data_IF_080498013486
#
_entry.id   IF_080498013486
#
_cell.length_a   1.000
_cell.length_b   1.000
_cell.length_c   1.000
_cell.angle_alpha   90.00
_cell.angle_beta   90.00
_cell.angle_gamma   90.00
#
_symmetry.space_group_name_H-M   'P 1'
#
loop_
_entity.id
_entity.type
_entity.pdbx_description
1 polymer ?
#
# COMPACT_ATOMS: atom_id res chain seq x y z
N UNK A 1 -1.01 33.75 -0.41
CA UNK A 1 0.31 34.02 -0.86
C UNK A 1 0.61 35.24 -0.12
N UNK A 2 0.52 36.41 -0.39
CA UNK A 2 0.96 37.55 0.25
C UNK A 2 1.40 37.38 1.84
N UNK A 3 0.30 37.37 2.58
CA UNK A 3 -0.04 37.25 4.23
C UNK A 3 1.05 36.23 4.18
N UNK A 4 1.10 34.94 3.50
CA UNK A 4 1.78 34.05 4.17
C UNK A 4 3.16 34.07 4.35
N UNK A 5 3.51 34.88 3.21
CA UNK A 5 4.99 35.63 3.05
C UNK A 5 5.49 36.39 3.95
N UNK A 6 4.92 37.32 4.49
CA UNK A 6 4.82 38.07 5.56
C UNK A 6 5.10 37.63 6.92
N UNK A 7 3.82 36.45 7.23
CA UNK A 7 3.59 35.76 8.12
C UNK A 7 5.48 34.86 8.73
N UNK A 8 6.05 34.51 7.30
CA UNK A 8 7.04 33.78 7.73
C UNK A 8 8.64 34.61 7.50
N UNK A 9 8.30 36.08 6.98
CA UNK A 9 9.18 36.76 6.78
C UNK A 9 10.37 36.43 5.59
N UNK A 10 9.33 35.77 4.42
CA UNK A 10 9.90 35.42 4.01
C UNK A 10 10.20 36.68 2.71
N UNK A 11 11.60 36.87 2.30
CA UNK A 11 11.85 37.76 1.11
C UNK A 11 11.21 38.01 -0.21
N UNK A 12 10.93 38.79 -0.85
CA UNK A 12 10.10 38.92 -2.26
C UNK A 12 8.68 39.29 -2.03
N UNK A 13 8.16 39.27 -3.27
CA UNK A 13 6.91 38.55 -4.00
C UNK A 13 6.24 36.95 -3.97
N UNK A 14 5.32 36.35 -3.73
CA UNK A 14 5.16 34.95 -4.13
C UNK A 14 5.04 34.99 -5.57
N UNK A 15 5.69 33.67 -6.09
CA UNK A 15 5.54 33.67 -7.82
C UNK A 15 3.81 33.43 -8.24
N UNK A 16 3.69 34.48 -9.07
CA UNK A 16 2.25 34.13 -9.92
C UNK A 16 1.89 33.00 -10.48
N UNK A 17 2.64 31.97 -10.14
CA UNK A 17 2.56 30.62 -11.31
C UNK A 17 2.26 29.62 -9.87
N UNK A 18 2.08 30.52 -8.35
CA UNK A 18 1.70 29.66 -7.19
C UNK A 18 0.28 29.28 -7.29
N UNK A 19 -0.10 30.74 -8.46
CA UNK A 19 -1.98 30.88 -7.98
C UNK A 19 -2.44 31.42 -6.79
N UNK A 20 -3.57 31.22 -5.91
CA UNK A 20 -4.38 31.32 -5.43
C UNK A 20 -4.12 30.63 -4.39
N UNK A 21 -4.02 31.20 -3.05
CA UNK A 21 -3.71 29.95 -2.09
C UNK A 21 -5.22 29.42 -1.61
N UNK A 22 -6.17 29.89 -1.72
CA UNK A 22 -7.17 28.95 -1.40
C UNK A 22 -7.89 27.49 -1.83
N UNK A 23 -6.65 27.62 -2.91
CA UNK A 23 -6.66 26.35 -4.22
C UNK A 23 -5.86 25.02 -3.59
N UNK A 24 -5.28 25.74 -2.41
CA UNK A 24 -4.38 25.24 -1.32
C UNK A 24 -4.68 24.26 -0.12
N UNK A 25 -4.57 22.61 -0.06
CA UNK A 25 -4.94 22.02 1.59
C UNK A 25 -3.80 21.07 1.28
N UNK A 26 -2.51 21.84 2.41
CA UNK A 26 -1.41 21.30 2.09
C UNK A 26 -1.48 20.45 3.86
N UNK A 27 -1.10 19.42 3.78
CA UNK A 27 -1.45 18.12 4.80
C UNK A 27 -0.01 18.21 5.58
N UNK A 28 -0.23 18.78 6.46
CA UNK A 28 1.28 19.08 7.55
C UNK A 28 1.56 16.94 7.68
N UNK A 29 1.10 15.84 7.80
CA UNK A 29 1.31 14.82 7.89
C UNK A 29 0.01 13.58 6.81
N UNK A 30 0.92 13.67 5.32
CA UNK A 30 0.70 13.04 4.55
C UNK A 30 0.07 11.67 4.99
N UNK A 31 -0.91 11.21 4.82
CA UNK A 31 -1.56 10.20 5.12
C UNK A 31 -2.96 9.20 3.84
N UNK A 32 -2.20 8.33 3.73
CA UNK A 32 -3.66 6.96 3.08
C UNK A 32 -4.54 6.61 3.75
N UNK A 33 -5.62 6.62 3.39
CA UNK A 33 -6.64 5.59 3.77
C UNK A 33 -7.16 4.32 3.01
N UNK A 34 -6.66 2.98 3.82
CA UNK A 34 -6.71 1.35 3.11
C UNK A 34 -8.35 1.68 3.31
N UNK A 35 -9.24 1.27 1.72
CA UNK A 35 -10.14 1.16 1.35
C UNK A 35 -11.14 0.44 2.39
N UNK A 36 -9.98 -0.62 2.86
CA UNK A 36 -10.92 -1.90 4.40
C UNK A 36 -10.56 -1.47 5.28
N UNK A 37 -9.36 -0.75 5.75
CA UNK A 37 -8.88 -0.30 7.37
C UNK A 37 -10.54 -0.34 8.14
N UNK A 38 -10.19 -0.16 9.43
CA UNK A 38 -10.94 -0.37 10.41
C UNK A 38 -11.31 1.52 10.75
N UNK A 39 -10.80 2.09 9.72
CA UNK A 39 -11.05 3.72 10.01
C UNK A 39 -12.52 3.73 8.81
N UNK A 40 -11.86 3.20 7.56
CA UNK A 40 -12.83 3.60 6.86
C UNK A 40 -14.32 2.74 7.38
N UNK A 41 -14.27 1.27 7.65
CA UNK A 41 -16.00 0.77 8.78
C UNK A 41 -16.03 1.72 9.87
N UNK A 42 -15.13 2.27 10.65
CA UNK A 42 -15.61 3.41 11.42
C UNK A 42 -16.30 4.98 11.09
N UNK A 43 -15.54 5.20 9.67
CA UNK A 43 -16.52 6.88 8.65
C UNK A 43 -18.16 6.24 8.26
N UNK A 44 -17.68 4.89 7.77
CA UNK A 44 -19.15 4.53 7.55
C UNK A 44 -19.98 4.33 8.60
N UNK A 45 -19.82 3.62 9.96
CA UNK A 45 -20.77 3.50 10.82
C UNK A 45 -21.17 4.43 11.52
N UNK A 46 -20.67 5.56 11.14
CA UNK A 46 -21.06 6.87 11.99
C UNK A 46 -21.67 8.04 11.00
N UNK A 47 -21.68 7.39 9.90
CA UNK A 47 -22.26 8.42 8.72
C UNK A 47 -21.61 9.42 8.54
N UNK A 48 -20.17 9.89 8.91
CA UNK A 48 -19.17 10.90 8.24
C UNK A 48 -19.05 10.79 6.73
N UNK A 49 -18.98 9.77 5.98
CA UNK A 49 -18.99 9.61 4.88
C UNK A 49 -19.56 10.64 4.39
N UNK A 50 -21.23 10.88 4.75
CA UNK A 50 -21.69 11.76 3.83
C UNK A 50 -21.25 13.67 3.80
N UNK A 51 -20.04 13.94 4.69
CA UNK A 51 -19.47 14.52 4.59
C UNK A 51 -18.06 14.98 3.56
N UNK A 52 -17.67 13.71 3.06
CA UNK A 52 -16.52 13.95 3.09
C UNK A 52 -16.42 13.19 1.24
N UNK A 53 -16.41 13.88 0.19
CA UNK A 53 -15.67 13.06 -1.11
C UNK A 53 -14.02 12.12 -1.18
N UNK A 54 -14.24 11.03 -1.71
CA UNK A 54 -12.75 10.40 -1.82
C UNK A 54 -12.72 10.00 -2.44
N UNK A 55 -11.39 9.98 -3.41
CA UNK A 55 -10.52 9.35 -4.30
C UNK A 55 -9.50 8.20 -4.36
N UNK A 56 -10.39 7.11 -5.50
CA UNK A 56 -8.99 6.16 -5.40
C UNK A 56 -7.37 6.56 -5.66
N UNK A 57 -6.50 6.70 -5.18
CA UNK A 57 -5.28 6.50 -5.60
C UNK A 57 -5.00 6.16 -6.70
N UNK A 58 -4.06 6.23 -7.95
CA UNK A 58 -4.00 5.60 -9.22
C UNK A 58 -3.22 4.92 -9.44
N UNK A 59 -2.33 4.83 -8.26
CA UNK A 59 -1.16 3.60 -8.65
C UNK A 59 -0.19 3.54 -6.85
N UNK A 60 0.79 2.33 -7.00
CA UNK A 60 1.85 2.69 -6.22
C UNK A 60 2.94 2.26 -6.77
N UNK A 61 4.23 3.34 -6.59
CA UNK A 61 5.24 2.73 -7.12
C UNK A 61 6.28 2.47 -6.19
N UNK A 62 7.37 1.73 -6.55
CA UNK A 62 8.52 1.35 -5.75
C UNK A 62 9.79 1.76 -6.70
N UNK A 63 10.71 1.64 -5.90
CA UNK A 63 11.70 1.83 -6.56
C UNK A 63 12.90 0.34 -7.01
N UNK A 64 12.76 0.11 -8.20
CA UNK A 64 13.56 -1.30 -8.72
C UNK A 64 14.33 -1.21 -9.84
N UNK A 65 15.24 -2.00 -9.28
CA UNK A 65 16.59 -2.11 -10.25
C UNK A 65 16.84 -0.24 -10.41
N UNK A 66 17.08 0.56 -9.63
CA UNK A 66 17.54 1.89 -9.75
C UNK A 66 16.05 2.73 -10.52
N UNK A 67 15.57 2.35 -10.99
CA UNK A 67 13.98 2.52 -11.34
C UNK A 67 12.84 2.96 -11.03
N UNK A 68 11.99 4.39 -10.85
CA UNK A 68 10.59 4.08 -10.58
C UNK A 68 9.80 3.10 -11.37
N UNK A 69 9.54 1.55 -10.95
CA UNK A 69 8.23 0.83 -11.32
C UNK A 69 7.41 1.08 -10.65
N UNK A 70 5.97 0.99 -10.92
CA UNK A 70 4.99 0.85 -10.94
C UNK A 70 4.49 -0.45 -9.90
N UNK A 71 4.06 -0.67 -8.76
CA UNK A 71 3.47 -2.08 -7.98
C UNK A 71 2.21 -2.83 -8.63
N UNK A 72 3.00 -3.73 -9.23
CA UNK A 72 1.53 -4.61 -9.90
C UNK A 72 0.28 -5.16 -9.20
N UNK A 73 -1.06 -4.49 -9.60
CA UNK A 73 -2.51 -4.77 -9.02
C UNK A 73 -2.89 -5.51 -10.19
N UNK A 74 -2.62 -5.59 -11.19
CA UNK A 74 -3.09 -6.44 -12.24
C UNK A 74 -2.36 -7.47 -13.01
N UNK A 75 -2.89 -8.20 -13.52
CA UNK A 75 -2.06 -9.51 -14.55
C UNK A 75 -0.74 -8.67 -15.22
N UNK A 76 -1.83 -7.41 -16.61
CA UNK A 76 -1.26 -6.99 -17.28
C UNK A 76 0.23 -6.01 -16.89
N UNK A 77 0.46 -5.45 -14.85
CA UNK A 77 1.19 -4.95 -14.74
C UNK A 77 2.10 -6.10 -14.23
N UNK A 78 1.76 -7.31 -13.45
CA UNK A 78 3.04 -8.49 -13.17
C UNK A 78 3.55 -8.83 -14.19
N UNK A 79 2.83 -8.77 -15.41
CA UNK A 79 3.61 -9.07 -16.97
C UNK A 79 5.05 -8.30 -17.28
N UNK A 80 4.68 -6.88 -17.12
CA UNK A 80 6.09 -6.23 -17.05
C UNK A 80 6.82 -6.12 -15.91
N UNK A 81 6.26 -6.44 -14.49
CA UNK A 81 7.14 -6.66 -13.95
C UNK A 81 7.94 -7.42 -13.10
N UNK A 82 7.66 -8.70 -13.75
CA UNK A 82 7.84 -10.03 -13.11
C UNK A 82 7.97 -10.99 -14.20
N UNK A 83 9.07 -12.25 -15.22
CA UNK A 83 8.55 -12.76 -15.89
C UNK A 83 7.79 -13.77 -15.22
N UNK A 84 7.57 -14.51 -16.28
CA UNK A 84 6.44 -15.43 -16.08
C UNK A 84 6.42 -16.60 -15.26
N UNK A 85 7.31 -17.80 -14.77
CA UNK A 85 7.65 -18.52 -14.03
C UNK A 85 7.07 -17.50 -12.69
N UNK A 86 8.13 -16.49 -12.28
CA UNK A 86 7.59 -15.75 -11.60
C UNK A 86 6.62 -15.76 -10.87
N UNK A 87 5.75 -15.06 -11.90
CA UNK A 87 4.41 -14.41 -11.71
C UNK A 87 3.88 -15.44 -11.23
N UNK A 88 3.86 -16.69 -11.77
CA UNK A 88 3.00 -17.86 -11.04
C UNK A 88 3.07 -18.09 -9.78
N UNK A 89 4.69 -18.40 -9.34
CA UNK A 89 4.73 -18.19 -8.03
C UNK A 89 4.06 -17.22 -7.06
N UNK A 90 4.36 -15.83 -7.55
CA UNK A 90 4.03 -14.62 -6.58
C UNK A 90 2.01 -15.14 -6.51
N UNK A 91 1.81 -15.07 -7.67
CA UNK A 91 0.24 -15.67 -8.05
C UNK A 91 -0.13 -16.70 -6.84
N UNK A 92 0.94 -18.15 -6.62
CA UNK A 92 0.42 -19.08 -5.57
C UNK A 92 0.78 -18.28 -4.34
N UNK A 93 1.70 -17.41 -4.00
CA UNK A 93 1.77 -16.82 -2.56
C UNK A 93 0.50 -15.69 -2.17
N UNK A 94 0.18 -15.21 -3.14
CA UNK A 94 -1.20 -14.46 -3.13
C UNK A 94 -2.53 -15.17 -2.84
N UNK A 95 -2.32 -16.31 -3.25
CA UNK A 95 -3.73 -17.05 -2.93
C UNK A 95 -3.57 -18.02 -1.86
N UNK A 96 -2.56 -18.36 -1.51
CA UNK A 96 -2.09 -18.54 0.17
C UNK A 96 -2.09 -17.23 1.53
N UNK A 97 -2.11 -16.05 0.63
CA UNK A 97 -2.30 -15.45 1.92
C UNK A 97 -3.81 -14.64 1.98
N UNK A 98 -4.43 -15.21 0.99
CA UNK A 98 -5.97 -14.69 1.23
C UNK A 98 -7.08 -16.17 1.62
N UNK A 99 -6.47 -17.69 2.02
CA UNK A 99 -6.59 -18.25 2.44
C UNK A 99 -6.24 -18.78 3.60
N UNK A 100 -5.24 -18.22 4.14
CA UNK A 100 -4.37 -17.71 5.93
C UNK A 100 -5.37 -17.41 6.56
N UNK A 101 -5.69 -18.26 7.75
CA UNK A 101 -6.67 -17.98 8.58
C UNK A 101 -5.94 -18.31 10.16
N UNK A 102 -5.35 -17.61 11.02
CA UNK A 102 -4.70 -18.02 12.04
C UNK A 102 -5.00 -18.61 13.37
N UNK A 103 -6.47 -18.83 13.13
CA UNK A 103 -6.85 -19.61 13.94
C UNK A 103 -7.21 -21.22 13.40
N UNK A 104 -7.12 -21.51 12.07
CA UNK A 104 -7.39 -22.77 11.37
C UNK A 104 -6.02 -23.40 11.50
N UNK A 105 -5.82 -24.60 12.29
CA UNK A 105 -4.91 -25.52 12.19
C UNK A 105 -4.56 -26.39 10.89
N UNK A 106 -5.06 -25.88 9.98
CA UNK A 106 -5.43 -26.53 8.52
C UNK A 106 -4.66 -25.67 7.81
N UNK A 107 -3.84 -24.76 7.85
CA UNK A 107 -3.30 -23.54 7.44
C UNK A 107 -2.60 -24.47 6.68
N UNK A 108 -2.50 -24.24 5.51
CA UNK A 108 -1.59 -24.83 4.34
C UNK A 108 -0.32 -24.96 4.03
N UNK A 109 0.37 -25.94 3.70
CA UNK A 109 1.83 -26.40 4.00
C UNK A 109 2.76 -25.40 3.46
N UNK A 110 3.96 -24.79 4.67
CA UNK A 110 4.64 -23.44 4.26
C UNK A 110 4.39 -22.54 5.60
N UNK A 111 3.29 -22.59 6.63
CA UNK A 111 2.87 -22.13 7.68
C UNK A 111 3.71 -23.05 8.54
N UNK A 112 4.87 -23.60 8.97
CA UNK A 112 5.34 -23.71 10.25
C UNK A 112 5.37 -22.72 11.80
N UNK A 113 4.37 -23.21 12.11
CA UNK A 113 4.40 -22.51 13.68
C UNK A 113 5.80 -21.78 14.34
N UNK A 114 6.05 -20.99 13.45
CA UNK A 114 7.50 -19.97 13.75
C UNK A 114 8.03 -19.72 12.59
N UNK A 115 7.36 -20.20 11.50
CA UNK A 115 8.06 -19.44 9.92
C UNK A 115 8.23 -18.02 10.03
N UNK A 116 9.62 -17.51 9.64
CA UNK A 116 9.67 -15.98 9.23
C UNK A 116 9.42 -15.51 7.72
N UNK A 117 9.12 -14.44 7.89
CA UNK A 117 8.52 -13.88 6.52
C UNK A 117 9.76 -14.12 5.44
N UNK A 118 11.03 -13.60 5.49
CA UNK A 118 11.95 -14.05 4.92
C UNK A 118 11.95 -15.84 4.33
N UNK A 119 11.92 -16.29 5.37
CA UNK A 119 11.67 -18.20 5.09
C UNK A 119 10.80 -18.52 4.36
N UNK A 120 9.23 -17.71 4.50
CA UNK A 120 8.03 -18.34 3.88
C UNK A 120 8.49 -17.51 1.93
N UNK A 121 8.97 -16.07 2.30
CA UNK A 121 9.35 -15.98 0.49
C UNK A 121 9.82 -16.38 -0.01
N UNK A 122 10.97 -17.09 0.92
CA UNK A 122 12.29 -17.74 -0.06
C UNK A 122 11.75 -19.29 -0.50
N UNK A 123 10.49 -20.27 0.26
CA UNK A 123 9.86 -21.23 -0.20
C UNK A 123 9.37 -20.63 -1.04
N UNK A 124 8.69 -19.64 -2.04
CA UNK A 124 7.98 -19.68 -3.11
C UNK A 124 8.99 -18.88 -4.00
N UNK A 125 10.29 -19.14 -3.81
CA UNK A 125 11.33 -19.13 -5.02
C UNK A 125 11.34 -17.50 -5.47
N UNK A 126 10.80 -16.08 -4.63
CA UNK A 126 10.66 -15.00 -5.43
C UNK A 126 11.94 -14.84 -5.24
N UNK A 127 12.09 -13.53 -6.05
CA UNK A 127 13.33 -12.74 -6.72
C UNK A 127 13.91 -11.80 -5.43
N UNK A 128 14.79 -11.58 -5.03
CA UNK A 128 14.95 -10.17 -3.94
C UNK A 128 14.01 -9.44 -3.65
N UNK A 129 14.41 -8.93 -5.29
CA UNK A 129 13.36 -7.69 -5.98
C UNK A 129 12.08 -7.99 -5.50
N UNK A 130 11.52 -9.29 -5.74
CA UNK A 130 10.06 -9.22 -5.37
C UNK A 130 9.41 -9.42 -4.02
N UNK A 131 10.21 -10.17 -3.74
CA UNK A 131 10.26 -10.24 -2.05
C UNK A 131 10.37 -9.16 -1.62
N UNK A 132 11.21 -8.33 -1.57
CA UNK A 132 11.46 -6.77 -1.34
C UNK A 132 10.38 -6.00 -1.33
N UNK A 133 9.72 -5.78 -2.62
CA UNK A 133 8.51 -5.07 -2.67
C UNK A 133 7.39 -5.64 -1.76
N UNK A 134 7.02 -7.41 -1.84
CA UNK A 134 6.27 -7.46 -1.29
C UNK A 134 6.10 -6.95 0.30
N UNK A 135 7.48 -7.37 0.82
CA UNK A 135 7.73 -6.49 1.99
C UNK A 135 7.50 -5.07 2.70
N UNK A 136 7.95 -4.33 1.76
CA UNK A 136 7.71 -3.14 1.57
C UNK A 136 6.90 -1.80 1.07
N UNK A 137 6.41 -2.56 0.10
CA UNK A 137 5.35 -1.68 -0.60
C UNK A 137 3.86 -2.69 -0.87
N UNK A 138 3.63 -3.54 -0.11
CA UNK A 138 2.39 -4.41 0.17
C UNK A 138 2.10 -4.73 1.60
N UNK A 139 2.76 -5.15 2.44
CA UNK A 139 3.21 -5.90 3.34
C UNK A 139 3.35 -4.37 4.38
N UNK A 140 4.03 -3.22 3.46
CA UNK A 140 3.94 -1.79 4.84
C UNK A 140 5.08 -2.08 5.83
N UNK A 141 6.13 -2.53 5.68
CA UNK A 141 6.93 -3.11 6.36
C UNK A 141 8.12 -1.55 6.43
N UNK A 142 8.30 -1.00 7.45
CA UNK A 142 9.09 0.42 7.12
C UNK A 142 10.48 0.58 7.87
N UNK A 143 10.80 -0.83 8.63
CA UNK A 143 12.09 -1.31 8.98
C UNK A 143 12.56 -2.27 8.49
N UNK A 144 14.10 -2.16 8.04
CA UNK A 144 15.10 -3.72 7.39
C UNK A 144 14.93 -5.24 8.13
N UNK A 145 14.64 -4.96 9.65
CA UNK A 145 14.46 -6.29 9.86
C UNK A 145 12.99 -7.08 10.31
N UNK A 146 12.11 -6.45 9.17
CA UNK A 146 11.13 -7.26 8.37
C UNK A 146 10.95 -8.62 8.35
N UNK A 147 11.98 -9.43 7.48
CA UNK A 147 12.27 -10.43 7.00
C UNK A 147 12.50 -11.30 8.16
N UNK A 148 12.21 -10.94 9.41
CA UNK A 148 12.74 -11.87 10.48
C UNK A 148 11.47 -12.22 11.22
N UNK A 149 10.35 -10.95 10.89
CA UNK A 149 9.05 -11.18 11.71
C UNK A 149 8.29 -12.36 11.38
N UNK A 150 7.52 -12.41 12.19
CA UNK A 150 6.57 -13.75 12.08
C UNK A 150 5.55 -13.97 10.61
N UNK A 151 5.94 -14.68 10.18
CA UNK A 151 4.76 -14.87 8.39
C UNK A 151 3.77 -14.79 8.75
N UNK A 152 3.23 -15.09 9.70
CA UNK A 152 1.45 -14.71 9.80
C UNK A 152 1.14 -13.31 9.61
N UNK A 153 2.29 -12.10 10.06
CA UNK A 153 1.74 -11.08 10.24
C UNK A 153 1.62 -10.22 8.87
N UNK A 154 2.41 -11.10 7.74
CA UNK A 154 2.96 -10.34 6.54
C UNK A 154 1.53 -11.01 5.34
N UNK A 155 1.32 -12.36 6.37
CA UNK A 155 0.20 -12.98 5.05
C UNK A 155 -1.04 -12.22 5.29
N UNK A 156 -1.53 -11.87 7.19
CA UNK A 156 -2.46 -11.07 7.16
C UNK A 156 -2.68 -9.68 6.78
N UNK A 157 -1.51 -8.77 6.69
CA UNK A 157 -1.20 -7.72 5.66
C UNK A 157 -1.35 -7.66 4.27
N UNK A 158 -0.63 -8.73 3.50
CA UNK A 158 -1.13 -9.26 2.50
C UNK A 158 -2.53 -9.29 1.87
N UNK A 159 -3.25 -10.37 2.51
CA UNK A 159 -4.74 -9.98 2.76
C UNK A 159 -5.19 -9.44 2.95
N UNK A 160 -5.48 -8.13 3.85
CA UNK A 160 -5.67 -7.18 3.65
C UNK A 160 -5.73 -5.77 2.54
N UNK A 161 -4.37 -6.10 2.33
CA UNK A 161 -4.11 -5.31 1.16
C UNK A 161 -4.60 -6.00 -0.44
N UNK A 162 -4.53 -7.25 -0.43
CA UNK A 162 -5.45 -7.52 -1.53
C UNK A 162 -6.78 -7.24 -1.31
N UNK A 163 -7.52 -7.32 -0.25
CA UNK A 163 -9.14 -7.31 -0.22
C UNK A 163 -9.40 -5.82 -0.06
N UNK A 164 -7.93 -4.79 0.30
CA UNK A 164 -8.81 -3.65 -0.42
C UNK A 164 -8.44 -3.17 -1.59
N UNK A 165 -7.91 -3.80 -2.70
CA UNK A 165 -7.69 -4.00 -3.99
C UNK A 165 -9.09 -4.18 -4.38
N UNK A 166 -9.23 -5.44 -4.28
CA UNK A 166 -10.66 -6.01 -4.98
C UNK A 166 -12.30 -5.44 -4.45
N UNK A 167 -11.91 -4.66 -3.37
CA UNK A 167 -13.44 -3.92 -3.09
C UNK A 167 -14.06 -3.13 -3.95
N UNK A 168 -13.04 -2.56 -4.93
CA UNK A 168 -13.53 -1.32 -5.96
C UNK A 168 -13.27 -1.78 -6.99
N UNK A 169 -12.79 -2.86 -7.69
CA UNK A 169 -11.90 -3.09 -8.50
C UNK A 169 -10.69 -1.59 -8.91
N UNK A 170 -9.96 -1.05 -7.88
CA UNK A 170 -9.21 -0.28 -7.65
C UNK A 170 -7.40 -0.60 -8.22
N UNK A 171 -7.38 0.66 -8.82
CA UNK A 171 -5.32 0.43 -8.98
C UNK A 171 -4.95 0.87 -7.85
N UNK A 172 -5.19 0.61 -6.53
CA UNK A 172 -4.69 1.02 -5.47
C UNK A 172 -5.59 0.66 -4.48
N UNK A 173 -4.60 -0.08 -3.27
CA UNK A 173 -5.95 -0.02 -2.09
C UNK A 173 -6.15 0.87 -1.30
N UNK A 174 -5.64 2.46 -1.63
CA UNK A 174 -5.54 3.40 -1.48
C UNK A 174 -6.73 4.17 -1.50
N UNK A 175 -7.37 5.33 -1.03
CA UNK A 175 -8.38 6.25 -0.68
C UNK A 175 -7.58 7.54 0.01
N UNK A 176 -7.94 8.65 -0.64
CA UNK A 176 -7.99 10.11 0.08
C UNK A 176 -9.13 10.91 -0.22
N UNK A 177 -9.56 11.48 0.89
CA UNK A 177 -10.34 12.60 1.17
C UNK A 177 -9.88 14.28 0.02
N UNK A 178 -11.31 14.35 -0.62
CA UNK A 178 -11.02 15.70 -1.18
C UNK A 178 -11.00 17.16 -0.24
N UNK A 179 -9.84 17.35 -0.74
CA UNK A 179 -9.89 18.88 0.75
C UNK A 179 -8.72 18.74 1.52
N UNK A 180 -8.37 17.38 1.44
CA UNK A 180 -7.10 17.08 1.82
C UNK A 180 -8.00 16.46 3.83
N UNK A 181 -7.18 15.82 4.52
CA UNK A 181 -7.26 15.03 5.63
C UNK A 181 -7.37 16.19 6.80
#
# INVERSE_FOLDING_TARGET
MKETWEHFNEEGTPDECLGPPQQYSIELIPKFVMAQDNMVKMILHTNVSKYLEWKCIEGIYTIKDSTIKKVPTTNKEASSFMGWFERRRFRDLLSFAKAYDASDPKSPPGTSPGASTGQLLASYSLSESVAGVVGTSMALYSHATWPQEPSGKTLERLARFFSALCYYNQKSPYIYPMGGL
#
